data_IF_399666726614
#
_entry.id   IF_399666726614
#
_cell.length_a   1.000
_cell.length_b   1.000
_cell.length_c   1.000
_cell.angle_alpha   90.00
_cell.angle_beta   90.00
_cell.angle_gamma   90.00
#
_symmetry.space_group_name_H-M   'P 1'
#
loop_
_entity.id
_entity.type
_entity.pdbx_description
1 polymer ?
#
# COMPACT_ATOMS: atom_id res chain seq x y z
N UNK A 1 42.74 -35.01 36.64
CA UNK A 1 41.28 -34.55 36.57
C UNK A 1 40.65 -33.78 36.11
N UNK A 2 40.71 -33.34 34.36
CA UNK A 2 40.31 -32.27 34.29
C UNK A 2 38.51 -32.09 34.45
N UNK A 3 38.41 -30.86 34.62
CA UNK A 3 37.00 -30.60 34.78
C UNK A 3 36.15 -30.21 33.73
N UNK A 4 35.09 -31.46 33.53
CA UNK A 4 33.93 -31.38 32.11
C UNK A 4 33.28 -29.91 32.35
N UNK A 5 33.86 -29.11 31.41
CA UNK A 5 32.89 -28.22 30.92
C UNK A 5 31.65 -28.26 30.14
N UNK A 6 30.48 -28.23 30.88
CA UNK A 6 29.29 -28.45 30.51
C UNK A 6 29.48 -27.47 29.19
N UNK A 7 28.47 -27.61 28.17
CA UNK A 7 28.10 -26.73 27.03
C UNK A 7 27.02 -26.20 27.35
N UNK A 8 26.96 -24.51 27.42
CA UNK A 8 26.11 -23.37 27.93
C UNK A 8 24.97 -23.94 26.68
N UNK A 9 23.62 -24.06 26.72
CA UNK A 9 22.47 -24.34 26.20
C UNK A 9 22.33 -22.61 25.07
N UNK A 10 22.58 -23.08 23.52
CA UNK A 10 22.68 -21.75 22.92
C UNK A 10 21.20 -21.09 23.25
N UNK A 11 20.96 -20.19 23.35
CA UNK A 11 19.28 -19.49 23.59
C UNK A 11 18.98 -19.45 22.09
N UNK A 12 18.06 -20.47 21.69
CA UNK A 12 16.85 -20.82 20.53
C UNK A 12 16.42 -19.32 20.28
N UNK A 13 16.50 -18.70 18.88
CA UNK A 13 16.21 -17.45 18.54
C UNK A 13 14.64 -17.49 18.27
N UNK A 14 14.12 -16.51 19.76
CA UNK A 14 12.49 -16.33 19.79
C UNK A 14 12.24 -16.09 18.28
N UNK A 15 11.22 -16.46 17.59
CA UNK A 15 10.39 -16.02 16.76
C UNK A 15 9.96 -14.55 16.89
N UNK A 16 10.31 -13.51 15.75
CA UNK A 16 9.81 -12.16 15.60
C UNK A 16 8.30 -12.62 15.73
N UNK A 17 7.10 -11.94 16.51
CA UNK A 17 6.11 -12.23 16.30
C UNK A 17 6.04 -11.36 15.36
N UNK A 18 4.65 -11.59 13.84
CA UNK A 18 4.01 -11.22 13.20
C UNK A 18 3.73 -9.54 13.80
N UNK A 19 4.22 -8.42 13.01
CA UNK A 19 3.67 -6.88 13.39
C UNK A 19 2.30 -6.69 12.86
N UNK A 20 1.17 -6.55 13.40
CA UNK A 20 -0.40 -6.45 12.83
C UNK A 20 -1.06 -4.62 13.10
N UNK A 21 -1.07 -4.29 12.07
CA UNK A 21 -1.87 -3.06 11.81
C UNK A 21 -3.18 -3.63 11.35
N UNK A 22 -4.26 -2.26 11.74
CA UNK A 22 -5.47 -2.48 11.62
C UNK A 22 -6.11 -1.09 10.98
N UNK A 23 -6.68 -0.63 9.91
CA UNK A 23 -7.38 0.57 9.57
C UNK A 23 -9.10 0.24 9.11
N UNK A 24 -9.67 0.55 9.43
CA UNK A 24 -11.11 0.88 9.56
C UNK A 24 -11.94 1.61 8.05
N UNK A 25 -12.73 0.90 7.49
CA UNK A 25 -13.08 1.90 6.00
C UNK A 25 -13.94 3.05 6.91
N UNK A 26 -14.21 3.88 6.26
CA UNK A 26 -14.80 5.51 6.23
C UNK A 26 -16.26 5.30 6.96
N UNK A 27 -16.74 4.03 6.71
CA UNK A 27 -17.87 3.90 6.93
C UNK A 27 -18.03 2.80 7.97
N UNK A 28 -16.98 2.61 8.55
CA UNK A 28 -16.56 1.06 10.04
C UNK A 28 -17.33 -0.04 9.04
N UNK A 29 -17.75 -0.33 8.30
CA UNK A 29 -18.12 -1.97 7.38
C UNK A 29 -17.05 -2.78 7.16
N UNK A 30 -15.93 -2.33 6.95
CA UNK A 30 -14.77 -2.56 6.38
C UNK A 30 -13.55 -3.23 7.17
N UNK A 31 -12.46 -3.97 7.61
CA UNK A 31 -11.39 -3.52 8.57
C UNK A 31 -10.36 -4.06 7.06
N UNK A 32 -9.33 -3.33 6.93
CA UNK A 32 -7.93 -4.01 6.19
C UNK A 32 -6.91 -4.30 7.27
N UNK A 33 -6.35 -5.23 7.36
CA UNK A 33 -5.03 -5.87 8.19
C UNK A 33 -4.12 -5.74 7.89
N UNK A 34 -3.30 -5.37 8.14
CA UNK A 34 -1.88 -5.62 7.42
C UNK A 34 -0.99 -6.28 8.21
N UNK A 35 -0.30 -7.76 8.00
CA UNK A 35 0.59 -8.20 9.02
C UNK A 35 2.04 -8.17 8.03
N UNK A 36 3.10 -7.77 8.76
CA UNK A 36 4.14 -7.91 8.72
C UNK A 36 4.96 -9.47 9.37
N UNK A 37 5.92 -9.59 8.40
CA UNK A 37 6.54 -11.39 9.13
C UNK A 37 8.11 -10.79 8.27
N UNK A 38 8.86 -10.51 9.38
CA UNK A 38 10.09 -10.11 8.50
C UNK A 38 10.99 -11.58 8.75
N UNK A 39 11.61 -12.04 7.39
CA UNK A 39 12.42 -12.75 6.94
C UNK A 39 13.92 -12.16 6.59
N UNK A 40 14.65 -12.47 7.75
CA UNK A 40 16.17 -11.82 7.31
C UNK A 40 16.15 -10.31 6.93
N UNK A 41 16.75 -10.28 5.87
CA UNK A 41 16.83 -8.94 4.89
C UNK A 41 15.06 -8.79 3.90
N UNK A 42 14.15 -9.20 4.14
CA UNK A 42 13.07 -9.01 3.76
C UNK A 42 12.38 -8.87 4.62
N UNK A 43 10.76 -8.21 4.32
CA UNK A 43 9.50 -8.49 5.19
C UNK A 43 8.64 -8.50 4.31
N UNK A 44 8.21 -9.61 4.24
CA UNK A 44 6.56 -9.94 3.68
C UNK A 44 5.29 -9.32 4.46
N UNK A 45 4.65 -8.48 3.89
CA UNK A 45 3.07 -7.80 4.07
C UNK A 45 2.25 -8.77 3.36
N UNK A 46 1.50 -9.05 4.26
CA UNK A 46 -0.06 -9.65 3.75
C UNK A 46 -1.08 -8.86 4.49
N UNK A 47 -2.05 -9.10 3.36
CA UNK A 47 -3.40 -7.91 3.17
C UNK A 47 -4.72 -8.73 3.45
N UNK A 48 -4.58 -8.35 4.63
CA UNK A 48 -6.37 -9.12 4.76
C UNK A 48 -7.95 -8.04 4.75
N UNK A 49 -8.47 -8.07 4.28
CA UNK A 49 -9.65 -7.64 4.57
C UNK A 49 -11.17 -8.64 5.21
N UNK A 50 -11.65 -7.71 6.05
CA UNK A 50 -12.86 -8.08 6.68
C UNK A 50 -14.01 -7.47 6.67
N UNK A 51 -15.22 -8.08 6.63
CA UNK A 51 -16.19 -7.40 6.78
C UNK A 51 -17.32 -7.82 7.89
N UNK A 52 -18.04 -6.28 8.41
CA UNK A 52 -19.21 -6.35 9.50
C UNK A 52 -20.29 -7.87 9.90
N UNK A 53 -20.50 -8.14 8.41
CA UNK A 53 -21.30 -9.71 8.63
C UNK A 53 -20.31 -10.61 8.12
N UNK A 54 -18.97 -11.16 8.32
CA UNK A 54 -18.30 -12.33 7.88
C UNK A 54 -16.80 -11.75 8.99
N UNK A 55 -16.69 -12.80 9.76
CA UNK A 55 -15.65 -12.39 10.91
C UNK A 55 -14.31 -13.41 9.95
N UNK A 56 -14.93 -14.20 9.18
CA UNK A 56 -13.70 -14.46 8.24
C UNK A 56 -12.79 -13.37 7.84
N UNK A 57 -11.36 -13.08 7.92
CA UNK A 57 -10.51 -12.46 7.18
C UNK A 57 -10.21 -13.25 5.76
N UNK A 58 -10.73 -12.16 4.35
CA UNK A 58 -9.87 -12.97 3.27
C UNK A 58 -9.08 -12.06 2.91
N UNK A 59 -7.26 -13.15 2.87
CA UNK A 59 -6.25 -12.46 2.21
C UNK A 59 -6.59 -11.83 0.51
N UNK A 60 -6.20 -10.68 0.55
CA UNK A 60 -6.44 -10.10 -0.66
C UNK A 60 -5.20 -9.60 -1.65
N UNK A 61 -4.10 -9.83 -0.24
CA UNK A 61 -2.56 -9.32 -1.14
C UNK A 61 -1.82 -9.84 -0.28
N UNK A 62 -0.66 -9.94 -1.11
CA UNK A 62 0.56 -10.41 0.31
C UNK A 62 1.88 -10.01 -0.92
N UNK A 63 2.88 -9.10 -0.08
CA UNK A 63 3.56 -8.53 -1.06
C UNK A 63 5.08 -8.60 -0.16
N UNK A 64 6.40 -9.38 -0.27
CA UNK A 64 7.81 -9.08 -0.03
C UNK A 64 8.72 -8.10 -0.90
N UNK A 65 9.06 -7.36 0.45
CA UNK A 65 10.33 -6.42 0.14
C UNK A 65 11.14 -6.23 0.98
N UNK A 66 12.52 -6.06 0.04
CA UNK A 66 13.53 -5.80 0.64
C UNK A 66 13.98 -4.65 1.69
N UNK A 67 14.63 -5.22 2.73
CA UNK A 67 15.23 -3.78 3.30
C UNK A 67 15.80 -2.56 2.96
N UNK A 68 15.81 -1.19 2.92
CA UNK A 68 14.79 -0.76 3.74
C UNK A 68 13.28 -0.35 3.51
N UNK A 69 12.77 -1.21 2.05
CA UNK A 69 11.57 -0.60 1.87
C UNK A 69 10.37 -1.44 2.58
N UNK A 70 9.29 -0.56 2.61
CA UNK A 70 8.11 -1.30 3.68
C UNK A 70 6.80 -0.65 2.99
N UNK A 71 5.88 -1.53 3.51
CA UNK A 71 4.87 -1.28 2.67
C UNK A 71 3.41 -0.74 3.93
N UNK A 72 2.92 0.20 3.86
CA UNK A 72 2.25 1.37 5.39
C UNK A 72 1.01 1.50 4.47
N UNK A 73 -0.39 1.29 5.10
CA UNK A 73 -1.63 1.49 4.90
C UNK A 73 -1.69 3.37 5.26
N UNK A 74 -2.15 4.11 4.25
CA UNK A 74 -2.43 5.40 4.98
C UNK A 74 -3.74 5.87 5.34
N UNK A 75 -3.76 6.61 6.12
CA UNK A 75 -5.22 6.68 6.91
C UNK A 75 -6.41 7.07 5.74
N UNK A 76 -6.14 7.73 4.88
CA UNK A 76 -6.82 7.83 3.97
C UNK A 76 -7.48 7.00 2.81
N UNK A 77 -6.87 5.80 2.86
CA UNK A 77 -6.43 4.24 1.71
C UNK A 77 -7.63 4.11 1.11
N UNK A 78 -8.84 3.79 2.00
CA UNK A 78 -9.96 3.25 1.95
C UNK A 78 -11.08 4.75 1.06
N UNK A 79 -11.68 3.80 -0.31
CA UNK A 79 -12.31 4.42 -1.38
C UNK A 79 -13.51 4.92 -0.61
N UNK A 80 -14.32 6.33 -0.95
CA UNK A 80 -15.35 6.06 0.03
C UNK A 80 -16.81 5.73 -0.83
N UNK A 81 -17.62 5.55 -0.56
CA UNK A 81 -19.37 4.90 -1.15
C UNK A 81 -18.78 3.57 -1.57
N UNK A 82 -18.71 3.23 -0.20
CA UNK A 82 -18.85 1.39 -0.49
C UNK A 82 -17.77 0.37 -0.26
N UNK A 83 -16.44 1.21 -0.24
CA UNK A 83 -15.30 0.42 -0.40
C UNK A 83 -14.60 -0.75 -0.82
N UNK A 84 -14.80 -0.07 -2.24
CA UNK A 84 -14.22 -1.06 -3.09
C UNK A 84 -12.79 -1.16 -3.88
N UNK A 85 -12.30 0.08 -3.34
CA UNK A 85 -10.83 0.20 -3.52
C UNK A 85 -10.30 0.51 -2.29
N UNK A 86 -8.98 0.67 -2.26
CA UNK A 86 -8.32 1.18 -1.13
C UNK A 86 -6.38 1.23 -1.53
N UNK A 87 -5.73 1.92 -1.48
CA UNK A 87 -4.58 2.22 -1.69
C UNK A 87 -3.72 1.88 -0.76
N UNK A 88 -2.27 1.51 -0.89
CA UNK A 88 -1.16 1.18 -0.11
C UNK A 88 -0.11 2.29 -0.21
N UNK A 89 0.75 2.38 0.20
CA UNK A 89 2.16 2.96 0.00
C UNK A 89 3.15 2.66 -0.11
N UNK A 90 4.24 2.18 -0.49
CA UNK A 90 5.58 1.55 -0.95
C UNK A 90 5.97 3.05 -0.86
N UNK A 91 7.30 2.70 0.44
CA UNK A 91 8.51 3.84 0.38
C UNK A 91 9.83 3.16 0.46
N UNK A 92 10.98 3.55 0.56
CA UNK A 92 11.96 3.17 0.34
C UNK A 92 13.24 4.13 0.10
N UNK A 93 14.09 3.43 -0.79
CA UNK A 93 15.71 4.26 -1.23
C UNK A 93 15.16 5.14 -2.82
N UNK A 94 13.85 4.89 -2.94
CA UNK A 94 13.78 5.65 -4.33
C UNK A 94 12.33 6.77 -4.00
N UNK A 95 11.72 6.86 -5.15
CA UNK A 95 10.12 7.17 -5.02
C UNK A 95 9.16 6.33 -4.44
N UNK A 96 8.09 7.34 -3.43
CA UNK A 96 7.36 6.61 -3.06
C UNK A 96 6.12 5.75 -3.72
N UNK A 97 5.49 4.46 -4.16
CA UNK A 97 4.93 3.51 -5.13
C UNK A 97 3.48 3.68 -4.25
N UNK A 98 2.77 4.23 -4.94
CA UNK A 98 0.79 3.82 -4.54
C UNK A 98 0.41 2.55 -5.18
N UNK A 99 -0.20 1.84 -4.64
CA UNK A 99 -0.37 0.78 -5.20
C UNK A 99 -2.21 0.41 -4.94
N UNK A 100 -2.71 0.22 -5.84
CA UNK A 100 -4.39 0.39 -5.79
C UNK A 100 -4.80 -1.16 -5.81
N UNK A 101 -5.86 -1.63 -4.76
CA UNK A 101 -6.25 -2.55 -5.03
C UNK A 101 -7.89 -3.00 -4.71
N UNK A 102 -8.26 -4.34 -5.08
CA UNK A 102 -9.84 -3.97 -4.76
C UNK A 102 -10.26 -5.04 -2.95
N UNK A 103 -10.89 -4.36 -2.53
CA UNK A 103 -10.88 -4.67 -0.83
C UNK A 103 -11.58 -6.39 -0.94
N UNK A 104 -11.77 -7.20 -2.38
CA UNK A 104 -12.39 -8.60 -2.38
C UNK A 104 -11.41 -9.32 -3.06
N UNK A 105 -9.65 -8.47 -3.29
CA UNK A 105 -9.07 -9.31 -3.91
C UNK A 105 -9.30 -9.81 -5.15
N UNK A 106 -9.88 -8.43 -5.61
CA UNK A 106 -10.66 -9.27 -6.94
C UNK A 106 -9.56 -8.27 -8.34
N UNK A 107 -9.54 -8.53 -9.32
CA UNK A 107 -8.73 -7.60 -10.35
C UNK A 107 -9.51 -6.20 -10.27
N UNK A 108 -8.78 -5.02 -10.48
CA UNK A 108 -8.95 -3.79 -10.51
C UNK A 108 -9.45 -3.40 -11.45
N UNK A 109 -8.68 -3.86 -12.83
CA UNK A 109 -9.00 -3.68 -13.99
C UNK A 109 -8.42 -4.75 -15.18
N UNK A 110 -9.71 -5.29 -15.52
CA UNK A 110 -9.12 -6.30 -16.45
C UNK A 110 -8.52 -7.44 -16.02
N UNK A 111 -7.29 -7.99 -16.33
CA UNK A 111 -6.43 -9.21 -15.40
C UNK A 111 -5.16 -8.86 -14.61
N UNK A 112 -5.26 -7.48 -14.20
CA UNK A 112 -4.49 -6.58 -13.08
C UNK A 112 -4.85 -6.91 -11.80
N UNK A 113 -4.58 -8.08 -10.62
CA UNK A 113 -4.76 -7.79 -9.43
C UNK A 113 -4.57 -6.19 -8.99
N UNK A 114 -3.30 -5.59 -9.39
CA UNK A 114 -3.02 -4.27 -8.36
C UNK A 114 -2.80 -3.01 -9.37
N UNK A 115 -2.33 -2.45 -9.35
CA UNK A 115 -2.43 -1.11 -10.15
C UNK A 115 -1.44 -0.42 -9.38
N UNK A 116 -0.27 0.44 -9.96
CA UNK A 116 0.48 1.05 -9.47
C UNK A 116 0.70 1.97 -9.71
N UNK A 117 0.48 3.49 -9.06
CA UNK A 117 -0.57 4.39 -9.83
C UNK A 117 0.92 5.32 -10.57
N UNK A 118 2.26 5.15 -10.29
CA UNK A 118 3.77 5.66 -10.68
C UNK A 118 3.80 5.31 -11.81
N UNK A 119 3.79 4.04 -11.91
CA UNK A 119 4.27 3.31 -13.29
C UNK A 119 3.17 3.85 -14.24
N UNK A 120 2.08 3.63 -14.15
CA UNK A 120 0.84 4.27 -15.40
C UNK A 120 1.12 5.75 -15.56
N UNK A 121 1.68 6.40 -14.53
CA UNK A 121 1.73 7.81 -14.59
C UNK A 121 3.15 8.05 -15.27
N UNK A 122 3.85 7.45 -15.10
CA UNK A 122 5.69 8.28 -15.96
C UNK A 122 5.73 7.29 -17.46
N UNK A 123 4.39 6.83 -17.81
CA UNK A 123 4.04 6.47 -19.24
C UNK A 123 3.93 7.40 -20.08
N UNK A 124 2.40 8.28 -19.22
CA UNK A 124 1.79 9.38 -19.79
C UNK A 124 2.86 10.85 -19.47
N UNK A 125 3.31 11.23 -18.25
CA UNK A 125 3.59 12.27 -17.69
C UNK A 125 5.19 11.99 -17.79
N UNK A 126 5.93 12.23 -18.54
CA UNK A 126 7.65 11.74 -18.52
C UNK A 126 8.27 13.24 -17.64
N UNK A 127 7.09 14.40 -17.37
CA UNK A 127 8.24 15.87 -17.34
C UNK A 127 7.51 15.41 -16.07
N UNK A 128 7.01 14.87 -15.25
CA UNK A 128 6.02 15.24 -13.67
C UNK A 128 7.03 13.68 -13.29
N UNK A 129 6.67 14.00 -11.72
CA UNK A 129 7.27 12.91 -10.94
C UNK A 129 5.77 13.04 -9.66
N UNK A 130 5.11 11.74 -9.27
CA UNK A 130 3.99 12.25 -8.05
C UNK A 130 5.03 12.17 -6.66
N UNK A 131 4.34 13.12 -6.07
CA UNK A 131 4.91 14.01 -4.61
C UNK A 131 4.04 13.08 -3.49
N UNK A 132 2.40 12.49 -3.91
CA UNK A 132 2.03 12.49 -3.12
C UNK A 132 0.44 12.04 -3.41
N UNK A 133 -0.18 11.16 -3.21
CA UNK A 133 -2.05 10.69 -3.04
C UNK A 133 -2.70 11.09 -1.96
N UNK A 134 -3.07 12.16 -1.65
CA UNK A 134 -3.81 12.87 -1.17
C UNK A 134 -4.91 12.03 -0.56
N UNK A 135 -5.40 10.92 -1.12
CA UNK A 135 -6.84 10.11 -0.85
C UNK A 135 -7.68 10.08 -1.85
N UNK A 136 -9.20 9.94 -2.31
CA UNK A 136 -10.25 9.86 -2.89
C UNK A 136 -10.82 11.35 -2.98
N UNK A 137 -10.89 11.35 -3.88
CA UNK A 137 -12.00 12.58 -4.19
C UNK A 137 -13.53 12.27 -4.49
N UNK A 138 -13.46 10.90 -4.83
CA UNK A 138 -15.00 9.94 -5.61
C UNK A 138 -14.48 8.85 -4.89
N UNK A 139 -15.72 7.61 -5.50
CA UNK A 139 -15.43 6.23 -5.40
C UNK A 139 -14.27 5.30 -6.17
N UNK A 140 -14.09 5.96 -7.17
CA UNK A 140 -13.58 5.46 -8.21
C UNK A 140 -11.73 6.67 -8.94
N UNK A 141 -12.32 8.32 -8.20
CA UNK A 141 -10.84 8.92 -8.18
C UNK A 141 -10.30 8.86 -6.97
N UNK A 142 -8.91 8.89 -7.17
CA UNK A 142 -7.90 9.20 -5.80
C UNK A 142 -6.55 10.55 -6.71
N UNK A 143 -6.42 11.36 -6.10
CA UNK A 143 -5.88 12.41 -5.32
C UNK A 143 -4.16 12.53 -5.88
N UNK A 144 -3.80 12.20 -6.91
CA UNK A 144 -2.55 12.41 -7.15
C UNK A 144 -1.89 14.20 -7.39
N UNK A 145 -0.71 14.16 -6.45
CA UNK A 145 -0.34 15.63 -6.36
C UNK A 145 0.94 15.18 -7.09
N UNK A 146 1.58 16.18 -7.64
CA UNK A 146 2.85 15.74 -8.47
C UNK A 146 3.93 17.77 -8.79
N UNK A 147 4.82 16.94 -8.98
CA UNK A 147 6.12 17.87 -9.32
C UNK A 147 6.74 18.09 -10.43
N UNK A 148 7.18 18.68 -11.15
CA UNK A 148 8.03 18.52 -11.99
C UNK A 148 9.27 18.00 -11.91
N UNK A 149 10.25 17.19 -12.80
CA UNK A 149 11.11 16.98 -12.54
C UNK A 149 12.40 18.01 -12.40
N UNK A 150 11.83 18.98 -12.90
CA UNK A 150 12.93 20.35 -12.46
C UNK A 150 12.60 21.16 -11.18
N UNK A 151 12.23 20.20 -10.03
CA UNK A 151 11.78 20.63 -9.16
C UNK A 151 10.94 21.45 -8.63
N UNK A 152 9.88 22.64 -9.93
CA UNK A 152 9.05 23.12 -9.66
C UNK A 152 7.65 22.27 -9.29
N UNK A 153 6.71 23.16 -8.63
CA UNK A 153 5.45 22.79 -8.29
C UNK A 153 4.52 22.39 -9.57
N UNK A 154 3.97 21.22 -9.76
CA UNK A 154 3.03 20.64 -10.44
C UNK A 154 1.83 20.83 -10.39
N UNK A 155 1.20 20.47 -11.56
CA UNK A 155 -0.83 20.53 -10.86
C UNK A 155 -0.73 19.65 -10.41
N UNK A 156 -1.83 18.95 -9.72
CA UNK A 156 -2.53 17.51 -9.62
C UNK A 156 -3.81 17.01 -10.32
N UNK A 157 -3.70 15.62 -10.62
CA UNK A 157 -4.27 14.75 -11.55
C UNK A 157 -5.71 14.18 -10.49
N UNK A 158 -6.94 13.86 -11.02
CA UNK A 158 -7.65 12.79 -10.91
C UNK A 158 -7.07 11.52 -11.26
N UNK A 159 -6.97 10.42 -10.46
CA UNK A 159 -6.47 9.12 -11.65
C UNK A 159 -8.05 8.61 -11.41
N UNK A 160 -8.42 7.91 -12.35
CA UNK A 160 -9.52 7.37 -12.63
C UNK A 160 -9.09 5.73 -12.39
N UNK A 161 -9.25 4.91 -10.79
CA UNK A 161 -9.33 3.24 -11.22
C UNK A 161 -10.11 2.75 -11.87
N UNK A 162 -10.79 2.93 -12.47
CA UNK A 162 -12.09 2.48 -13.35
C UNK A 162 -11.68 2.26 -14.49
N UNK A 163 -11.08 3.30 -15.31
CA UNK A 163 -11.01 3.61 -16.48
C UNK A 163 -9.30 3.83 -16.98
N UNK A 164 -7.94 3.32 -15.75
CA UNK A 164 -6.30 3.46 -15.51
C UNK A 164 -6.19 5.29 -16.35
N UNK A 165 -7.58 6.24 -16.36
CA UNK A 165 -6.82 7.42 -16.61
C UNK A 165 -6.74 8.36 -16.14
N UNK A 166 -5.75 9.41 -16.44
CA UNK A 166 -5.47 10.60 -15.78
C UNK A 166 -6.21 11.72 -15.98
N UNK A 167 -6.60 12.58 -15.44
CA UNK A 167 -7.16 13.94 -15.64
C UNK A 167 -6.91 15.35 -15.10
N UNK A 168 -6.16 15.70 -15.69
CA UNK A 168 -5.17 17.04 -14.88
C UNK A 168 -6.17 17.81 -14.40
N UNK A 169 -5.52 18.30 -13.11
CA UNK A 169 -6.49 19.45 -12.80
C UNK A 169 -5.70 21.12 -12.70
N UNK A 170 -6.46 21.88 -12.86
CA UNK A 170 -6.14 23.40 -12.98
C UNK A 170 -5.42 23.62 -11.92
N UNK A 171 -5.10 23.39 -10.85
CA UNK A 171 -4.25 23.98 -9.60
C UNK A 171 -3.69 22.77 -8.58
N UNK A 172 -2.75 22.72 -7.81
CA UNK A 172 -2.58 22.16 -6.90
C UNK A 172 -3.84 21.35 -5.80
N UNK A 173 -4.20 20.46 -5.22
CA UNK A 173 -4.31 19.77 -4.29
C UNK A 173 -3.84 20.09 -3.03
N UNK A 174 -4.02 20.82 -2.13
CA UNK A 174 -3.88 20.96 -0.87
C UNK A 174 -4.26 20.50 0.47
#
# INVERSE_FOLDING_TARGET
MAPLVSPIPTPTPVPELPKVMNVESPDMKQTLTMKEQKNGSSVTHTFLTSGEKEHAQQQVFTKTVDLPKTITIPFNAWSPGGNKYFFLKETGSGLDSYIVLTSLGKPVARDLQTVVVEELFAQKYADYKITDVTGWAAPTLLVVNTDKLDGTVGPSFWFDVASLSFTRLSTRFN
#
